data_IF_555479789653
#
_entry.id   IF_555479789653
#
_cell.length_a   1.000
_cell.length_b   1.000
_cell.length_c   1.000
_cell.angle_alpha   90.00
_cell.angle_beta   90.00
_cell.angle_gamma   90.00
#
_symmetry.space_group_name_H-M   'P 1'
#
loop_
_entity.id
_entity.type
_entity.pdbx_description
1 polymer ?
#
# COMPACT_ATOMS: atom_id res chain seq x y z
N UNK A 1 9.78 -13.34 8.72
CA UNK A 1 9.41 -12.17 8.24
C UNK A 1 8.89 -12.17 6.87
N UNK A 2 7.70 -12.06 6.60
CA UNK A 2 6.71 -11.78 5.25
C UNK A 2 6.87 -11.04 4.70
N UNK A 3 7.40 -10.41 3.74
CA UNK A 3 7.67 -9.35 3.08
C UNK A 3 6.88 -9.31 1.30
N UNK A 4 6.03 -8.27 1.29
CA UNK A 4 5.20 -8.14 0.29
C UNK A 4 5.73 -6.40 -0.46
N UNK A 5 5.48 -6.41 -1.49
CA UNK A 5 5.90 -4.97 -2.02
C UNK A 5 4.26 -4.39 -2.33
N UNK A 6 4.06 -3.44 -1.95
CA UNK A 6 2.50 -2.37 -2.23
C UNK A 6 3.35 -1.83 -3.18
N UNK A 7 2.64 -1.59 -4.65
CA UNK A 7 2.75 -0.64 -5.55
C UNK A 7 1.34 0.49 -5.81
N UNK A 8 1.50 0.99 -5.45
CA UNK A 8 0.20 2.17 -5.59
C UNK A 8 0.12 3.52 -6.78
N UNK A 9 -1.04 3.69 -7.17
CA UNK A 9 -1.26 4.42 -8.47
C UNK A 9 -2.13 5.59 -8.45
N UNK A 10 -2.23 6.77 -8.62
CA UNK A 10 -2.83 7.43 -8.04
C UNK A 10 -2.88 8.77 -8.61
N UNK A 11 -4.26 10.17 -8.46
CA UNK A 11 -3.89 11.48 -8.69
C UNK A 11 -3.81 12.04 -7.18
N UNK A 12 -4.61 11.72 -6.56
CA UNK A 12 -4.72 12.44 -5.35
C UNK A 12 -3.99 11.84 -4.24
N UNK A 13 -2.77 12.70 -4.36
CA UNK A 13 -1.54 12.72 -3.48
C UNK A 13 -2.02 12.23 -1.60
N UNK A 14 -2.68 12.99 -0.93
CA UNK A 14 -2.96 13.05 0.25
C UNK A 14 -3.60 12.00 0.81
N UNK A 15 -4.82 12.38 0.19
CA UNK A 15 -5.95 11.13 0.64
C UNK A 15 -5.26 9.76 0.06
N UNK A 16 -5.12 9.16 -0.88
CA UNK A 16 -4.48 8.24 -0.97
C UNK A 16 -3.29 7.45 0.12
N UNK A 17 -1.95 8.64 0.04
CA UNK A 17 -1.37 7.99 1.36
C UNK A 17 -1.91 7.92 2.43
N UNK A 18 -2.78 8.87 2.83
CA UNK A 18 -3.25 8.68 4.29
C UNK A 18 -4.28 7.21 4.31
N UNK A 19 -5.10 7.28 3.40
CA UNK A 19 -5.65 5.75 3.37
C UNK A 19 -5.39 4.87 3.52
N UNK A 20 -4.52 4.48 2.69
CA UNK A 20 -3.88 3.66 2.29
C UNK A 20 -3.05 3.22 4.18
N UNK A 21 -2.07 4.05 4.56
CA UNK A 21 -1.11 3.88 5.28
C UNK A 21 -1.81 3.67 6.64
N UNK A 22 -3.22 4.23 7.14
CA UNK A 22 -4.14 3.85 7.91
C UNK A 22 -4.88 2.52 8.05
N UNK A 23 -4.99 1.87 6.55
CA UNK A 23 -5.37 0.70 6.30
C UNK A 23 -4.15 -0.10 6.75
N UNK A 24 -2.91 -0.44 6.21
CA UNK A 24 -1.91 -0.84 7.05
C UNK A 24 -1.97 -1.12 8.11
N UNK A 25 -1.58 0.50 9.00
CA UNK A 25 -1.25 0.12 10.53
C UNK A 25 -2.76 -0.53 10.60
N UNK A 26 -3.71 -0.54 10.67
CA UNK A 26 -5.01 -1.36 10.92
C UNK A 26 -5.16 -2.48 11.16
N UNK A 27 -4.15 -3.34 10.24
CA UNK A 27 -4.31 -4.83 9.78
C UNK A 27 -2.75 -5.05 10.29
N UNK A 28 -1.95 -4.28 10.93
CA UNK A 28 -0.85 -4.69 11.75
C UNK A 28 0.73 -4.93 10.27
N UNK A 29 0.22 -4.22 9.50
CA UNK A 29 0.82 -4.31 8.44
C UNK A 29 2.11 -3.11 8.62
N UNK A 30 3.58 -3.78 8.50
CA UNK A 30 4.77 -2.74 8.86
C UNK A 30 5.21 -2.76 7.70
N UNK A 31 5.61 -1.14 7.78
CA UNK A 31 6.13 -0.69 6.59
C UNK A 31 7.27 -0.55 6.92
N UNK A 32 8.53 -1.05 5.94
CA UNK A 32 9.92 -0.82 5.93
C UNK A 32 10.52 -0.06 5.28
N UNK A 33 10.31 0.47 3.94
CA UNK A 33 10.87 1.20 3.25
C UNK A 33 9.22 2.05 2.32
N UNK A 34 9.94 2.89 1.77
CA UNK A 34 8.97 3.94 0.97
C UNK A 34 9.78 4.41 -0.15
N UNK A 35 8.97 4.33 -1.77
CA UNK A 35 9.90 5.05 -2.66
C UNK A 35 8.15 5.81 -2.71
N UNK A 36 8.67 7.32 -3.37
CA UNK A 36 7.53 7.39 -4.04
C UNK A 36 7.73 8.73 -5.46
N UNK A 37 7.41 8.93 -6.41
CA UNK A 37 7.81 9.76 -7.44
C UNK A 37 6.18 9.95 -8.30
N UNK A 38 6.26 11.28 -8.92
CA UNK A 38 5.22 12.07 -9.47
C UNK A 38 5.76 12.41 -10.94
N UNK A 39 5.20 11.28 -11.53
CA UNK A 39 5.33 11.58 -13.34
C UNK A 39 3.70 11.84 -14.12
N UNK A 40 3.88 13.25 -14.55
CA UNK A 40 2.83 13.79 -15.24
C UNK A 40 1.42 13.56 -14.34
N UNK A 41 1.53 14.24 -13.12
CA UNK A 41 0.42 14.56 -11.99
C UNK A 41 -0.52 13.08 -11.90
N UNK A 42 0.31 12.22 -12.06
CA UNK A 42 0.49 10.70 -11.32
C UNK A 42 0.98 10.62 -10.47
N UNK A 43 0.66 9.76 -8.84
CA UNK A 43 1.50 9.55 -7.71
C UNK A 43 1.78 8.71 -8.17
N UNK A 44 2.71 7.42 -7.93
CA UNK A 44 3.86 6.06 -8.01
C UNK A 44 4.03 6.31 -6.84
N UNK A 45 3.77 5.25 -5.68
CA UNK A 45 4.43 4.74 -4.48
C UNK A 45 5.14 3.13 -4.27
N UNK A 46 6.08 2.74 -3.85
CA UNK A 46 6.29 1.71 -3.52
C UNK A 46 6.69 1.47 -2.22
N UNK A 47 5.81 -0.14 -1.80
CA UNK A 47 5.84 0.15 -0.49
C UNK A 47 6.86 -0.95 -0.16
N UNK A 48 8.13 -1.30 0.57
CA UNK A 48 8.35 -2.68 1.05
C UNK A 48 7.75 -3.16 2.60
N UNK A 49 7.19 -3.46 2.77
CA UNK A 49 6.48 -3.94 4.10
C UNK A 49 6.31 -5.66 4.68
N UNK A 50 6.23 -5.53 5.85
CA UNK A 50 6.31 -6.87 6.51
C UNK A 50 5.04 -7.34 6.97
N UNK A 51 3.96 -8.52 6.10
CA UNK A 51 2.86 -8.56 6.61
C UNK A 51 2.69 -10.08 7.75
N UNK A 52 4.03 -10.36 8.18
CA UNK A 52 3.54 -11.44 9.17
C UNK A 52 2.91 -11.59 10.26
N UNK A 53 2.63 -10.39 10.63
CA UNK A 53 1.64 -10.18 11.68
C UNK A 53 -0.21 -9.67 11.41
N UNK A 54 0.00 -9.80 10.19
CA UNK A 54 -1.24 -9.30 9.95
C UNK A 54 -2.37 -10.86 9.46
N UNK A 55 -3.90 -10.66 9.68
CA UNK A 55 -4.20 -11.73 10.01
C UNK A 55 -5.36 -12.52 8.44
N UNK A 56 -4.66 -11.15 7.59
CA UNK A 56 -5.86 -11.17 6.28
C UNK A 56 -4.70 -11.20 5.83
N UNK A 57 -4.42 -12.32 4.60
CA UNK A 57 -3.89 -12.69 3.32
C UNK A 57 -3.20 -11.59 2.39
N UNK A 58 -2.33 -12.24 1.58
CA UNK A 58 -2.12 -10.82 0.68
C UNK A 58 -3.34 -10.63 -0.58
N UNK A 59 -4.16 -11.72 -0.65
CA UNK A 59 -5.18 -11.56 -1.48
C UNK A 59 -6.43 -10.60 -0.93
N UNK A 60 -6.75 -10.87 0.35
CA UNK A 60 -7.37 -9.16 0.82
C UNK A 60 -7.21 -8.25 1.31
N UNK A 61 -5.75 -8.47 1.15
CA UNK A 61 -4.90 -7.23 1.28
C UNK A 61 -5.40 -6.34 0.20
N UNK A 62 -4.89 -6.84 -0.67
CA UNK A 62 -4.90 -6.04 -2.37
C UNK A 62 -6.83 -5.75 -2.60
N UNK A 63 -7.64 -6.35 -2.20
CA UNK A 63 -8.80 -6.39 -2.82
C UNK A 63 -9.30 -4.75 -1.96
N UNK A 64 -8.89 -5.04 -0.46
CA UNK A 64 -9.62 -3.68 0.49
C UNK A 64 -8.76 -2.41 -0.10
N UNK A 65 -7.60 -2.62 -0.67
CA UNK A 65 -6.70 -1.45 -1.01
C UNK A 65 -7.19 -1.10 -2.29
N UNK A 66 -7.45 -1.92 -3.14
CA UNK A 66 -8.11 -1.43 -4.68
C UNK A 66 -9.23 -0.49 -4.51
N UNK A 67 -9.86 -0.56 -3.07
CA UNK A 67 -11.26 0.35 -2.91
C UNK A 67 -10.47 1.47 -2.79
N UNK A 68 -8.92 2.07 -2.80
CA UNK A 68 -8.74 3.59 -2.24
C UNK A 68 -7.98 4.15 -3.59
N UNK A 69 -7.40 3.07 -4.21
CA UNK A 69 -6.68 3.15 -5.37
C UNK A 69 -6.49 1.85 -6.29
N UNK A 70 -5.40 2.38 -7.53
CA UNK A 70 -4.62 0.98 -8.20
C UNK A 70 -3.99 0.53 -7.53
N UNK A 71 -3.80 -0.43 -6.75
CA UNK A 71 -2.93 -1.47 -5.92
C UNK A 71 -2.34 -2.35 -6.36
N UNK A 72 -1.46 -2.38 -6.61
CA UNK A 72 -0.89 -4.25 -6.89
C UNK A 72 0.35 -4.43 -5.92
N UNK A 73 0.46 -5.67 -5.69
CA UNK A 73 0.79 -6.77 -4.26
C UNK A 73 1.76 -7.80 -5.06
N UNK A 74 2.91 -7.69 -4.99
CA UNK A 74 3.68 -8.76 -5.04
C UNK A 74 4.46 -9.18 -3.81
#
# INVERSE_FOLDING_TARGET
MKKTIITVVGKDTVGIIAKVCNYLAENQVNIEDISQTIVQGYFNMMMVTDVSKSEKSNAELAKDLEAVSYTHLT
#
